data_IF_631292365578
#
_entry.id   IF_631292365578
#
_cell.length_a   1.000
_cell.length_b   1.000
_cell.length_c   1.000
_cell.angle_alpha   90.00
_cell.angle_beta   90.00
_cell.angle_gamma   90.00
#
_symmetry.space_group_name_H-M   'P 1'
#
loop_
_entity.id
_entity.type
_entity.pdbx_description
1 polymer ?
#
# COMPACT_ATOMS: atom_id res chain seq x y z
N UNK A 1 8.69 -0.56 25.75
CA UNK A 1 7.90 0.47 25.30
C UNK A 1 5.90 0.34 25.59
N UNK A 2 5.67 0.78 26.12
CA UNK A 2 4.06 0.43 26.07
C UNK A 2 3.72 0.25 25.06
N UNK A 3 2.38 -0.05 24.23
CA UNK A 3 2.00 -0.49 22.93
C UNK A 3 0.29 -0.38 23.17
N UNK A 4 -0.34 -0.30 24.63
CA UNK A 4 -1.79 -0.03 24.47
C UNK A 4 -2.27 0.62 23.66
N UNK A 5 -1.57 1.53 23.37
CA UNK A 5 -1.98 2.78 22.08
C UNK A 5 -2.31 2.19 20.90
N UNK A 6 -1.70 1.22 20.35
CA UNK A 6 -2.09 0.89 18.65
C UNK A 6 -3.36 0.09 18.90
N UNK A 7 -4.37 -0.26 19.95
CA UNK A 7 -5.34 -0.70 19.73
C UNK A 7 -6.61 0.50 20.19
N UNK A 8 -5.91 1.90 20.20
CA UNK A 8 -7.11 3.07 20.39
C UNK A 8 -7.34 3.31 19.29
N UNK A 9 -8.50 4.09 19.04
CA UNK A 9 -8.72 5.13 18.06
C UNK A 9 -8.01 5.56 17.38
N UNK A 10 -7.64 6.00 15.68
CA UNK A 10 -6.07 6.63 15.00
C UNK A 10 -7.16 7.96 15.57
N UNK A 11 -8.14 8.72 16.05
CA UNK A 11 -8.46 10.20 16.26
C UNK A 11 -7.76 10.10 17.34
N UNK A 12 -7.54 9.45 18.56
CA UNK A 12 -7.09 10.02 19.76
C UNK A 12 -5.58 10.05 20.15
N UNK A 13 -5.14 11.24 20.66
CA UNK A 13 -3.82 11.69 20.85
C UNK A 13 -2.72 10.49 20.89
N UNK A 14 -3.67 9.60 22.30
CA UNK A 14 -2.44 8.14 22.73
C UNK A 14 -2.42 7.83 21.21
N UNK A 15 -2.49 7.38 20.50
CA UNK A 15 -2.58 7.01 18.79
C UNK A 15 -1.39 8.09 18.32
N UNK A 16 -1.56 8.86 17.69
CA UNK A 16 -1.12 10.14 17.19
C UNK A 16 0.33 9.79 18.15
N UNK A 17 0.86 10.10 19.17
CA UNK A 17 1.80 9.92 20.39
C UNK A 17 2.54 8.98 19.77
N UNK A 18 1.77 7.38 20.51
CA UNK A 18 2.61 6.38 19.75
C UNK A 18 2.72 5.93 18.51
N UNK A 19 2.20 6.53 17.67
CA UNK A 19 2.70 6.62 16.06
C UNK A 19 4.33 7.40 15.90
N UNK A 20 4.24 8.58 17.02
CA UNK A 20 5.59 9.25 16.54
C UNK A 20 6.46 8.33 17.41
N UNK A 21 6.49 8.01 18.59
CA UNK A 21 7.29 6.69 19.00
C UNK A 21 7.52 5.57 18.60
N UNK A 22 6.60 5.01 17.58
CA UNK A 22 7.09 4.27 16.54
C UNK A 22 7.72 4.39 15.63
N UNK A 23 7.63 5.88 15.15
CA UNK A 23 8.76 6.44 14.01
C UNK A 23 10.10 6.54 14.70
N UNK A 24 10.23 7.13 15.84
CA UNK A 24 11.39 6.95 16.38
C UNK A 24 12.35 6.59 16.70
N UNK A 25 11.45 5.45 16.78
CA UNK A 25 11.92 3.88 16.91
C UNK A 25 12.73 3.09 15.75
N UNK A 26 11.61 2.82 15.17
CA UNK A 26 12.07 2.29 13.47
C UNK A 26 12.81 2.83 13.17
N UNK A 27 12.96 4.41 12.55
CA UNK A 27 14.43 5.16 11.56
C UNK A 27 15.67 5.45 12.24
N UNK A 28 15.52 5.14 13.78
CA UNK A 28 17.03 4.20 14.69
C UNK A 28 17.30 3.69 14.28
N UNK A 29 16.19 2.57 14.03
CA UNK A 29 16.90 0.92 14.51
C UNK A 29 16.78 -0.08 12.50
N UNK A 30 15.74 0.83 11.94
CA UNK A 30 15.96 -0.15 10.34
C UNK A 30 16.02 1.19 9.38
N UNK A 31 16.16 2.35 9.54
CA UNK A 31 16.23 3.32 8.46
C UNK A 31 16.94 2.92 7.28
N UNK A 32 16.95 2.63 6.02
CA UNK A 32 17.65 2.40 5.09
C UNK A 32 17.69 3.90 4.19
N UNK A 33 18.73 4.25 4.09
CA UNK A 33 18.33 6.22 3.07
C UNK A 33 17.37 6.89 3.26
N UNK A 34 17.06 6.67 4.48
CA UNK A 34 15.77 8.42 5.08
C UNK A 34 14.59 7.39 5.07
N UNK A 35 14.33 6.19 4.88
CA UNK A 35 12.97 5.62 4.90
C UNK A 35 12.60 4.23 5.27
N UNK A 36 11.94 3.42 5.52
CA UNK A 36 11.76 2.41 6.23
C UNK A 36 10.80 1.87 5.91
N UNK A 37 10.32 0.04 5.64
CA UNK A 37 8.90 -0.60 5.18
C UNK A 37 7.60 -0.23 6.18
N UNK A 38 7.08 0.24 5.16
CA UNK A 38 5.55 0.66 6.15
C UNK A 38 4.98 -0.54 6.64
N UNK A 39 4.48 -0.42 7.54
CA UNK A 39 4.28 -1.26 8.23
C UNK A 39 2.08 -1.01 8.39
N UNK A 40 1.85 0.16 7.38
CA UNK A 40 0.38 0.05 7.30
C UNK A 40 -0.70 -1.10 6.71
N UNK A 41 -1.78 -0.88 6.99
CA UNK A 41 -2.69 -1.79 7.10
C UNK A 41 -2.69 -2.56 5.57
N UNK A 42 -2.69 -1.34 4.47
CA UNK A 42 -2.48 -1.33 2.73
C UNK A 42 -1.70 -1.38 2.98
N UNK A 43 -0.02 -1.14 3.56
CA UNK A 43 1.39 -1.34 2.87
C UNK A 43 1.53 -2.66 3.00
N UNK A 44 1.04 -3.43 4.12
CA UNK A 44 1.73 -4.86 4.51
C UNK A 44 2.94 -5.19 4.77
N UNK A 45 3.61 -4.15 4.95
CA UNK A 45 5.54 -4.22 4.82
C UNK A 45 6.05 -4.58 3.98
N UNK A 46 5.81 -3.97 2.80
CA UNK A 46 5.79 -4.17 1.12
C UNK A 46 6.49 -2.85 0.30
N UNK A 47 6.24 -1.53 1.09
CA UNK A 47 6.94 -0.46 0.78
C UNK A 47 8.03 0.26 1.57
N UNK A 48 8.81 0.88 1.22
CA UNK A 48 9.58 1.39 1.68
C UNK A 48 9.03 3.18 1.72
N UNK A 49 8.97 3.90 2.77
CA UNK A 49 8.53 5.11 2.85
C UNK A 49 9.62 6.39 3.46
N UNK A 50 9.37 7.37 3.14
CA UNK A 50 10.01 8.51 4.40
C UNK A 50 8.81 8.33 5.65
N UNK A 51 9.64 9.23 6.26
CA UNK A 51 8.85 9.55 7.76
C UNK A 51 7.81 9.81 8.04
N UNK A 52 7.60 11.37 6.66
CA UNK A 52 6.44 12.02 6.68
C UNK A 52 5.45 10.93 6.05
N UNK A 53 5.45 9.80 4.99
CA UNK A 53 4.94 9.16 4.24
C UNK A 53 4.84 8.30 5.11
N UNK A 54 5.39 7.44 6.19
CA UNK A 54 4.92 6.41 7.20
C UNK A 54 3.53 6.52 8.60
N UNK A 55 4.32 7.91 8.57
CA UNK A 55 2.73 8.75 9.73
C UNK A 55 1.86 9.15 9.16
N UNK A 56 1.77 9.54 8.00
CA UNK A 56 0.03 9.71 7.06
C UNK A 56 -0.09 8.36 6.85
N UNK A 57 0.40 7.41 6.49
CA UNK A 57 -0.04 5.67 6.30
C UNK A 57 -0.20 5.28 7.78
N UNK A 58 0.42 5.48 8.67
CA UNK A 58 0.11 4.97 9.87
C UNK A 58 -1.50 5.47 10.93
N UNK A 59 -1.39 7.24 10.28
CA UNK A 59 -2.41 7.93 11.28
C UNK A 59 -3.91 7.40 10.11
N UNK A 60 -3.69 7.38 9.03
CA UNK A 60 -4.74 7.16 7.98
C UNK A 60 -5.27 5.62 7.47
N UNK A 61 -4.62 4.42 7.87
CA UNK A 61 -4.78 3.67 7.25
C UNK A 61 -4.77 2.34 8.74
N UNK A 62 -3.76 2.89 9.96
CA UNK A 62 -3.25 1.78 11.03
C UNK A 62 -2.08 1.09 10.83
N UNK A 63 -2.00 0.36 11.34
CA UNK A 63 -1.35 -0.63 11.66
C UNK A 63 -1.79 -2.16 11.16
N UNK A 64 -0.94 -2.97 10.66
CA UNK A 64 -1.68 -4.49 10.45
C UNK A 64 -1.69 -4.78 11.00
N UNK A 65 -3.35 -5.67 11.13
CA UNK A 65 -3.92 -6.12 12.33
C UNK A 65 -3.11 -7.49 13.01
N UNK A 66 -2.70 -7.25 14.72
CA UNK A 66 -1.90 -8.20 15.13
C UNK A 66 0.09 -7.73 15.33
N UNK A 67 -0.05 -6.58 14.13
CA UNK A 67 1.26 -6.72 14.30
C UNK A 67 1.88 -5.67 15.50
N UNK A 68 1.58 -6.45 16.64
CA UNK A 68 2.33 -5.74 17.89
C UNK A 68 4.10 -5.66 18.32
N UNK A 69 4.82 -6.56 17.24
CA UNK A 69 5.81 -7.02 17.86
C UNK A 69 6.71 -6.12 16.30
N UNK A 70 7.31 -5.06 16.75
CA UNK A 70 8.08 -4.54 15.71
C UNK A 70 9.68 -4.81 15.08
N UNK A 71 9.28 -6.67 14.65
CA UNK A 71 10.59 -7.31 14.28
C UNK A 71 11.29 -6.88 13.17
N UNK A 72 10.83 -6.08 12.50
CA UNK A 72 11.19 -5.35 10.77
C UNK A 72 11.57 -4.88 11.30
N UNK A 73 11.74 -3.55 12.68
CA UNK A 73 12.10 -2.60 13.29
C UNK A 73 13.10 -2.80 13.77
N UNK A 74 13.55 -4.01 14.24
CA UNK A 74 14.53 -4.17 14.89
C UNK A 74 13.88 -4.04 16.39
N UNK A 75 12.89 -4.48 16.71
CA UNK A 75 12.31 -5.03 17.94
C UNK A 75 12.76 -6.51 17.87
N UNK A 76 13.87 -6.69 18.84
CA UNK A 76 14.63 -8.10 18.83
C UNK A 76 13.88 -8.71 20.62
N UNK A 77 13.40 -9.50 20.48
CA UNK A 77 13.17 -10.46 22.04
C UNK A 77 14.69 -10.58 22.49
N UNK A 78 14.18 -10.49 24.11
CA UNK A 78 15.14 -10.26 25.00
C UNK A 78 15.45 -12.12 24.63
N UNK A 79 15.80 -12.16 24.10
CA UNK A 79 17.34 -13.76 24.44
C UNK A 79 17.31 -14.27 23.25
N UNK A 80 18.47 -13.67 21.89
CA UNK A 80 19.75 -14.05 21.60
C UNK A 80 20.58 -13.42 20.43
N UNK A 81 21.42 -13.64 20.29
CA UNK A 81 23.18 -12.36 19.98
C UNK A 81 22.58 -11.72 18.68
N UNK A 82 23.64 -11.18 18.20
CA UNK A 82 23.18 -10.24 16.91
C UNK A 82 23.65 -10.95 15.80
N UNK A 83 22.44 -10.66 15.14
CA UNK A 83 22.35 -11.53 13.91
C UNK A 83 23.39 -10.31 13.10
N UNK A 84 24.38 -10.37 12.28
CA UNK A 84 25.31 -9.78 11.92
C UNK A 84 24.58 -9.18 10.64
N UNK A 85 24.67 -7.60 10.74
CA UNK A 85 23.97 -6.26 9.77
C UNK A 85 24.90 -7.01 8.06
N UNK A 86 23.91 -8.14 7.23
CA UNK A 86 23.84 -8.30 5.76
C UNK A 86 23.22 -7.13 5.58
N UNK A 87 24.04 -5.83 4.29
CA UNK A 87 23.51 -5.65 3.64
C UNK A 87 22.27 -6.26 2.58
N UNK A 88 21.19 -5.57 2.91
CA UNK A 88 19.76 -6.35 1.72
C UNK A 88 20.47 -5.57 0.78
N UNK A 89 21.18 -5.91 -0.46
CA UNK A 89 21.35 -5.16 -1.33
C UNK A 89 20.29 -5.70 -2.39
N UNK A 90 19.51 -4.75 -2.85
CA UNK A 90 18.65 -4.34 -3.95
C UNK A 90 18.47 -5.80 -5.19
N UNK A 91 17.98 -6.73 -4.79
CA UNK A 91 17.77 -7.70 -5.57
C UNK A 91 16.74 -8.60 -4.95
N UNK A 92 15.55 -7.27 -5.11
CA UNK A 92 14.07 -8.29 -4.87
C UNK A 92 13.84 -8.55 -6.26
N UNK A 93 14.31 -9.80 -6.65
CA UNK A 93 13.62 -10.36 -7.81
C UNK A 93 12.48 -10.69 -7.55
N UNK A 94 12.03 -10.28 -9.00
CA UNK A 94 10.37 -10.24 -9.14
C UNK A 94 9.60 -11.63 -8.25
N UNK A 95 9.15 -11.62 -7.18
CA UNK A 95 8.56 -13.23 -6.88
C UNK A 95 7.21 -12.39 -6.51
N UNK A 96 6.75 -12.08 -7.81
CA UNK A 96 5.16 -11.74 -7.61
C UNK A 96 4.16 -13.30 -7.22
N UNK A 97 5.16 -14.37 -7.37
CA UNK A 97 4.45 -16.11 -6.90
C UNK A 97 4.64 -16.25 -5.31
N UNK A 98 5.17 -15.59 -5.16
CA UNK A 98 5.80 -15.30 -2.97
C UNK A 98 4.87 -14.49 -2.82
N UNK A 99 4.25 -13.87 -3.09
CA UNK A 99 3.14 -12.52 -2.99
C UNK A 99 1.94 -12.87 -2.88
N UNK A 100 1.49 -13.72 -3.94
CA UNK A 100 0.24 -14.48 -4.53
C UNK A 100 -0.28 -15.26 -3.21
N UNK A 101 0.92 -16.48 -3.30
CA UNK A 101 1.32 -17.51 -2.47
C UNK A 101 0.65 -16.72 -0.75
N UNK A 102 1.44 -15.82 -0.21
CA UNK A 102 1.12 -15.57 1.21
C UNK A 102 -0.15 -14.67 1.47
N UNK A 103 -0.82 -14.10 0.18
CA UNK A 103 -2.40 -13.96 0.35
C UNK A 103 -3.03 -14.38 0.04
N UNK A 104 -2.63 -15.41 -0.84
CA UNK A 104 -4.31 -16.25 -1.04
C UNK A 104 -4.12 -17.95 -0.06
N UNK A 105 -2.64 -18.37 0.60
CA UNK A 105 -2.70 -19.29 1.16
C UNK A 105 -2.98 -20.57 0.10
N UNK A 106 -2.28 -20.87 -0.62
CA UNK A 106 -2.64 -21.78 -1.80
C UNK A 106 -1.24 -22.68 -1.40
N UNK A 107 -2.09 -24.01 -0.10
CA UNK A 107 -1.18 -24.70 0.02
C UNK A 107 -1.43 -25.78 -0.95
N UNK A 108 -0.11 -26.26 -1.83
CA UNK A 108 -0.33 -27.42 -3.01
C UNK A 108 -0.27 -28.59 -2.23
N UNK A 109 -0.39 -28.64 -1.01
CA UNK A 109 -0.60 -30.09 -0.92
C UNK A 109 -1.88 -30.62 -0.30
N UNK A 110 -2.93 -30.72 -1.14
CA UNK A 110 -3.54 -31.97 -1.56
C UNK A 110 -4.69 -31.93 -2.87
N UNK A 111 -3.24 -33.03 -3.36
CA UNK A 111 -4.09 -33.55 -4.46
C UNK A 111 -3.49 -34.71 -3.94
N UNK A 112 -4.13 -35.84 -3.70
CA UNK A 112 -3.73 -36.96 -3.10
C UNK A 112 -4.25 -38.05 -4.11
N UNK A 113 -3.60 -38.72 -4.96
CA UNK A 113 -3.92 -39.47 -6.07
C UNK A 113 -5.16 -40.64 -5.60
N UNK A 114 -6.34 -40.20 -6.21
CA UNK A 114 -7.24 -41.93 -6.03
C UNK A 114 -8.02 -41.41 -7.38
N UNK A 115 -7.75 -42.52 -8.63
CA UNK A 115 -8.23 -42.67 -9.69
C UNK A 115 -9.47 -43.09 -9.72
N UNK A 116 -10.32 -42.55 -10.27
CA UNK A 116 -11.55 -42.91 -10.82
C UNK A 116 -11.88 -42.09 -12.05
N UNK A 117 -11.87 -43.59 -13.17
CA UNK A 117 -12.56 -43.05 -14.31
C UNK A 117 -13.65 -42.09 -14.21
N UNK A 118 -13.73 -40.48 -14.59
CA UNK A 118 -14.15 -39.97 -14.87
C UNK A 118 -13.90 -38.83 -16.15
N UNK A 119 -14.25 -39.00 -17.35
CA UNK A 119 -14.40 -38.47 -18.61
C UNK A 119 -13.89 -36.68 -17.65
N UNK A 120 -12.62 -36.31 -17.86
CA UNK A 120 -12.55 -34.92 -17.84
C UNK A 120 -12.99 -34.43 -18.85
N UNK A 121 -13.84 -33.72 -18.63
CA UNK A 121 -14.16 -32.43 -19.96
C UNK A 121 -13.30 -31.46 -19.86
N UNK A 122 -13.04 -31.09 -20.64
CA UNK A 122 -11.63 -30.40 -20.87
C UNK A 122 -12.31 -28.57 -20.22
N UNK A 123 -11.26 -27.87 -19.66
CA UNK A 123 -12.12 -26.40 -19.46
C UNK A 123 -12.96 -25.98 -20.49
N UNK A 124 -13.90 -25.57 -20.21
CA UNK A 124 -15.07 -24.74 -20.90
C UNK A 124 -14.34 -24.13 -21.71
N UNK A 125 -14.73 -23.02 -22.42
CA UNK A 125 -14.75 -21.56 -23.39
C UNK A 125 -14.10 -20.36 -22.46
N UNK A 126 -14.55 -20.34 -21.21
CA UNK A 126 -14.10 -19.60 -20.07
C UNK A 126 -13.05 -19.65 -19.73
N UNK A 127 -13.42 -20.98 -19.23
CA UNK A 127 -11.33 -21.53 -18.61
C UNK A 127 -10.45 -21.16 -19.17
N UNK A 128 -10.71 -21.56 -20.66
CA UNK A 128 -9.27 -21.46 -21.48
C UNK A 128 -9.32 -20.11 -21.78
N UNK A 129 -9.79 -18.95 -21.46
CA UNK A 129 -9.41 -17.63 -21.58
C UNK A 129 -8.86 -17.51 -20.50
N UNK A 130 -8.83 -17.66 -19.76
CA UNK A 130 -8.58 -17.58 -17.74
C UNK A 130 -7.15 -18.32 -17.93
N UNK A 131 -6.62 -19.49 -18.30
CA UNK A 131 -5.65 -19.98 -18.52
C UNK A 131 -4.71 -19.39 -19.65
N UNK A 132 -5.48 -18.89 -20.82
CA UNK A 132 -4.17 -18.20 -21.02
C UNK A 132 -4.13 -16.68 -20.86
N UNK A 133 -5.05 -16.37 -20.57
CA UNK A 133 -4.91 -14.60 -19.11
C UNK A 133 -3.41 -14.93 -18.82
N UNK A 134 -3.52 -15.94 -17.85
CA UNK A 134 -2.26 -16.25 -16.90
C UNK A 134 -1.49 -16.84 -17.79
N UNK A 135 -1.08 -17.83 -18.20
CA UNK A 135 -0.07 -17.39 -19.23
C UNK A 135 0.49 -16.29 -19.86
N UNK A 136 -0.13 -15.84 -20.99
CA UNK A 136 0.07 -14.48 -21.03
C UNK A 136 0.98 -13.66 -20.49
N UNK A 137 0.09 -13.54 -18.67
CA UNK A 137 0.92 -12.73 -17.82
C UNK A 137 2.27 -13.05 -17.53
N UNK A 138 2.59 -14.28 -17.95
CA UNK A 138 3.94 -14.99 -17.25
C UNK A 138 5.00 -14.70 -18.63
N UNK A 139 4.58 -14.42 -19.77
CA UNK A 139 5.52 -14.14 -20.58
C UNK A 139 6.39 -13.25 -20.61
N UNK A 140 7.68 -13.03 -21.20
CA UNK A 140 8.75 -12.16 -21.02
C UNK A 140 8.64 -11.31 -21.85
N UNK A 141 8.70 -9.48 -21.36
CA UNK A 141 8.50 -8.54 -22.11
C UNK A 141 8.55 -8.41 -23.38
N UNK A 142 10.07 -8.95 -24.27
CA UNK A 142 10.61 -8.95 -25.18
C UNK A 142 11.27 -10.69 -25.26
N UNK A 143 11.54 -11.24 -26.50
CA UNK A 143 12.11 -12.19 -26.75
C UNK A 143 13.33 -12.63 -26.05
N UNK A 144 14.33 -11.50 -25.52
CA UNK A 144 15.59 -11.42 -24.81
C UNK A 144 15.55 -11.13 -23.54
N UNK A 145 14.29 -10.48 -23.19
CA UNK A 145 14.14 -10.21 -21.55
C UNK A 145 14.34 -11.35 -20.73
N UNK A 146 15.05 -11.39 -20.04
CA UNK A 146 15.99 -11.95 -18.41
C UNK A 146 14.70 -11.04 -17.40
N UNK A 147 14.27 -9.98 -17.09
CA UNK A 147 13.91 -9.63 -16.05
C UNK A 147 12.66 -9.29 -15.84
N UNK A 148 11.77 -8.73 -16.71
CA UNK A 148 10.57 -8.42 -16.51
C UNK A 148 9.78 -9.38 -17.69
N UNK A 149 8.55 -9.69 -16.73
CA UNK A 149 7.24 -10.33 -17.69
C UNK A 149 6.54 -9.37 -18.12
N UNK A 150 5.90 -9.22 -18.98
CA UNK A 150 4.69 -8.05 -19.34
C UNK A 150 3.91 -7.73 -18.76
N UNK A 151 3.22 -8.70 -17.40
CA UNK A 151 2.39 -8.42 -15.87
C UNK A 151 3.28 -7.74 -15.38
N UNK A 152 4.79 -8.37 -14.49
CA UNK A 152 5.59 -7.17 -13.97
C UNK A 152 5.88 -5.89 -14.78
N UNK A 153 5.81 -5.67 -15.39
CA UNK A 153 6.28 -4.53 -16.40
C UNK A 153 4.90 -3.45 -16.33
N UNK A 154 4.34 -3.89 -16.53
CA UNK A 154 2.73 -3.26 -16.64
C UNK A 154 2.42 -3.47 -14.98
N UNK A 155 2.65 -3.50 -14.03
CA UNK A 155 2.39 -3.55 -13.08
C UNK A 155 2.98 -2.29 -12.93
N UNK A 156 4.51 -2.02 -13.03
CA UNK A 156 5.64 -1.45 -12.46
C UNK A 156 5.33 0.22 -13.18
N UNK A 157 5.15 -0.15 -14.65
CA UNK A 157 4.72 0.86 -15.30
C UNK A 157 3.35 1.94 -14.30
N UNK A 158 2.34 0.80 -14.12
CA UNK A 158 1.26 1.64 -13.75
C UNK A 158 1.53 1.83 -11.83
N UNK A 159 2.45 1.46 -11.36
CA UNK A 159 2.70 2.10 -10.01
C UNK A 159 3.63 3.33 -10.11
N UNK A 160 4.52 3.35 -11.63
CA UNK A 160 5.26 4.96 -11.95
C UNK A 160 4.23 5.73 -12.56
N UNK A 161 3.11 5.43 -13.18
CA UNK A 161 1.69 6.53 -13.62
C UNK A 161 1.14 6.99 -12.16
N UNK A 162 1.24 5.70 -11.25
CA UNK A 162 0.21 6.05 -10.01
C UNK A 162 1.17 7.26 -8.79
N UNK A 163 2.61 7.48 -9.02
CA UNK A 163 3.21 8.22 -8.16
C UNK A 163 3.37 9.55 -8.16
N UNK A 164 2.50 10.36 -9.81
CA UNK A 164 2.59 11.60 -10.22
C UNK A 164 1.57 12.47 -9.25
N UNK A 165 2.06 13.24 -9.01
CA UNK A 165 0.89 14.18 -8.27
C UNK A 165 0.38 14.62 -9.34
N UNK A 166 -1.26 14.37 -8.53
CA UNK A 166 -2.03 15.45 -9.25
C UNK A 166 -2.51 16.68 -8.86
N UNK A 167 -2.54 16.88 -7.31
CA UNK A 167 -2.96 18.33 -6.89
C UNK A 167 -1.76 18.38 -5.38
N UNK A 168 -2.24 19.67 -5.27
CA UNK A 168 -1.76 19.91 -3.49
C UNK A 168 -2.93 20.51 -3.12
N UNK A 169 -3.13 20.00 -2.10
CA UNK A 169 -4.08 20.29 -0.84
C UNK A 169 -4.22 20.13 0.27
N UNK A 170 -5.18 20.70 1.29
CA UNK A 170 -5.06 20.22 2.97
C UNK A 170 -5.98 19.61 3.13
N UNK A 171 -5.35 18.63 4.18
CA UNK A 171 -6.50 17.28 4.57
C UNK A 171 -7.18 18.59 5.70
N UNK A 172 -8.69 18.33 5.78
CA UNK A 172 -9.29 19.02 6.36
C UNK A 172 -10.07 17.94 7.60
N UNK A 173 -10.32 16.67 7.33
CA UNK A 173 -10.93 15.48 7.98
C UNK A 173 -10.46 13.85 7.22
N UNK A 174 -9.91 13.41 8.37
CA UNK A 174 -9.98 11.98 8.24
C UNK A 174 -11.09 10.96 8.96
N UNK A 175 -11.81 11.75 9.21
CA UNK A 175 -13.22 10.94 10.03
C UNK A 175 -14.23 10.17 8.88
N UNK A 176 -14.06 8.53 9.09
CA UNK A 176 -15.11 7.88 7.92
C UNK A 176 -16.69 8.82 7.66
N UNK A 177 -16.87 9.41 9.07
CA UNK A 177 -18.32 9.63 9.61
C UNK A 177 -18.25 10.91 8.47
N UNK A 178 -16.79 12.00 8.14
CA UNK A 178 -17.43 13.06 7.09
C UNK A 178 -18.16 12.65 5.90
N UNK A 179 -18.78 13.77 5.53
CA UNK A 179 -19.80 13.35 4.52
C UNK A 179 -18.97 14.53 3.39
N UNK A 180 -18.81 14.44 2.09
CA UNK A 180 -18.12 15.17 1.42
C UNK A 180 -18.61 14.88 -0.21
N UNK A 181 -19.55 15.59 -0.47
CA UNK A 181 -20.42 15.73 -1.98
C UNK A 181 -21.62 14.41 -1.58
N UNK A 182 -22.13 14.09 -0.67
CA UNK A 182 -23.63 13.57 -0.24
C UNK A 182 -22.81 11.85 0.37
N UNK A 183 -21.34 11.84 0.25
CA UNK A 183 -21.09 10.20 0.63
C UNK A 183 -20.34 10.58 1.68
N UNK A 184 -20.41 9.72 3.07
CA UNK A 184 -19.48 9.28 3.88
C UNK A 184 -17.86 9.25 3.25
N UNK A 185 -16.68 9.95 3.72
CA UNK A 185 -15.86 8.98 3.26
C UNK A 185 -15.66 7.76 3.57
N UNK A 186 -15.52 7.22 4.64
CA UNK A 186 -15.68 5.85 4.68
C UNK A 186 -14.18 5.61 5.38
N UNK A 187 -13.48 4.10 5.59
CA UNK A 187 -12.36 3.69 6.37
C UNK A 187 -11.60 4.19 4.89
N UNK A 188 -9.70 4.96 4.98
CA UNK A 188 -9.02 5.02 5.05
C UNK A 188 -9.30 6.18 3.49
N UNK A 189 -10.05 7.05 3.60
CA UNK A 189 -10.01 8.67 2.69
C UNK A 189 -10.54 9.63 3.96
N UNK A 190 -9.79 10.91 2.83
CA UNK A 190 -9.90 11.97 4.08
C UNK A 190 -10.27 12.69 2.94
N UNK A 191 -10.78 14.09 3.85
CA UNK A 191 -11.33 15.39 3.17
C UNK A 191 -10.21 16.14 2.97
N UNK A 192 -10.30 16.38 1.28
CA UNK A 192 -8.67 17.23 1.02
C UNK A 192 -9.23 18.61 0.36
N UNK A 193 -9.42 19.58 1.00
CA UNK A 193 -9.52 21.20 0.10
C UNK A 193 -7.91 20.93 -0.93
N UNK A 194 -8.65 21.62 -1.97
CA UNK A 194 -7.43 21.53 -3.55
C UNK A 194 -7.11 22.35 -3.32
N UNK A 195 -5.59 23.07 -3.27
CA UNK A 195 -5.49 24.20 -3.43
C UNK A 195 -4.48 24.72 -4.87
N UNK A 196 -4.28 23.25 -5.05
CA UNK A 196 -2.88 23.44 -6.74
C UNK A 196 -3.55 22.17 -7.25
N UNK A 197 -4.09 22.57 -8.82
CA UNK A 197 -4.25 21.74 -9.79
C UNK A 197 -3.56 21.09 -10.41
N UNK A 198 -2.12 19.95 -10.28
CA UNK A 198 -0.93 19.70 -11.37
C UNK A 198 -1.56 19.01 -12.30
N UNK A 199 -2.39 17.82 -12.43
CA UNK A 199 -3.05 17.84 -13.44
C UNK A 199 -4.55 17.85 -13.60
N UNK A 200 -4.46 19.11 -14.65
CA UNK A 200 -6.22 19.72 -14.72
C UNK A 200 -7.37 18.76 -15.11
N UNK A 201 -6.83 17.71 -15.99
CA UNK A 201 -7.97 16.91 -16.56
C UNK A 201 -7.84 15.76 -16.06
N UNK A 202 -7.05 15.18 -15.03
CA UNK A 202 -7.14 13.97 -14.19
C UNK A 202 -8.69 13.94 -13.27
N UNK A 203 -9.49 12.63 -13.53
CA UNK A 203 -10.89 12.67 -13.24
C UNK A 203 -10.59 12.30 -11.52
N UNK A 204 -11.50 12.83 -10.69
CA UNK A 204 -11.85 12.76 -9.64
C UNK A 204 -12.33 11.32 -9.25
N UNK A 205 -12.10 10.14 -8.42
CA UNK A 205 -11.97 9.19 -7.67
C UNK A 205 -13.54 8.96 -7.79
N UNK A 206 -14.15 10.41 -6.79
CA UNK A 206 -15.34 10.76 -6.12
C UNK A 206 -15.87 11.92 -6.94
N UNK A 207 -16.14 12.12 -8.08
CA UNK A 207 -16.82 12.97 -8.41
C UNK A 207 -18.08 13.06 -7.98
N UNK A 208 -18.63 14.51 -7.46
CA UNK A 208 -19.94 15.12 -7.03
C UNK A 208 -20.21 16.67 -7.48
N UNK A 209 -21.56 16.51 -8.09
CA UNK A 209 -22.00 17.89 -8.34
C UNK A 209 -20.81 18.15 -10.08
N UNK A 210 -20.87 19.46 -9.93
CA UNK A 210 -20.16 19.99 -11.37
C UNK A 210 -18.33 19.50 -11.08
N UNK A 211 -17.92 19.04 -9.66
CA UNK A 211 -16.36 18.60 -9.67
C UNK A 211 -16.45 17.26 -10.66
N UNK A 212 -15.51 17.66 -11.79
CA UNK A 212 -15.78 15.74 -12.25
C UNK A 212 -14.11 15.80 -12.49
N UNK A 213 -13.21 16.78 -12.73
CA UNK A 213 -11.65 16.66 -12.24
C UNK A 213 -11.18 17.82 -11.63
N UNK A 214 -9.75 17.37 -11.11
CA UNK A 214 -9.15 18.03 -10.48
C UNK A 214 -9.32 19.86 -10.56
N UNK A 215 -9.19 19.98 -11.50
CA UNK A 215 -9.22 21.69 -11.85
C UNK A 215 -10.99 22.04 -11.78
N UNK A 216 -11.66 21.15 -12.01
CA UNK A 216 -13.23 21.74 -11.55
C UNK A 216 -13.17 21.63 -9.89
N UNK A 217 -12.60 20.70 -8.79
CA UNK A 217 -12.53 20.65 -7.73
C UNK A 217 -11.32 21.87 -7.10
N UNK A 218 -10.52 22.69 -7.93
CA UNK A 218 -10.07 23.81 -7.89
C UNK A 218 -10.42 24.78 -6.39
N UNK A 219 -10.14 24.44 -5.72
CA UNK A 219 -10.47 25.76 -4.03
C UNK A 219 -11.79 24.81 -3.33
N UNK A 220 -12.61 23.41 -3.96
CA UNK A 220 -13.19 22.91 -3.66
C UNK A 220 -12.40 21.98 -2.43
N UNK A 221 -13.59 20.97 -1.68
CA UNK A 221 -12.93 19.80 -0.98
C UNK A 221 -13.72 18.27 -1.54
N UNK A 222 -12.30 17.69 -1.91
CA UNK A 222 -12.52 16.56 -2.01
C UNK A 222 -12.14 15.14 -1.38
N UNK A 223 -13.65 13.97 -1.46
CA UNK A 223 -13.17 12.66 -0.93
C UNK A 223 -11.89 12.54 -1.35
N UNK A 224 -10.49 12.23 -0.77
CA UNK A 224 -9.68 11.48 -1.48
C UNK A 224 -8.82 10.14 -0.64
N UNK A 225 -8.35 9.01 -1.01
CA UNK A 225 -7.80 7.60 -0.41
C UNK A 225 -6.36 8.37 0.18
N UNK A 226 -6.39 8.41 1.52
CA UNK A 226 -5.23 8.22 2.23
C UNK A 226 -4.10 7.80 1.77
N UNK A 227 -4.25 6.47 1.54
CA UNK A 227 -2.73 5.72 0.90
C UNK A 227 -2.17 6.63 -0.14
N UNK A 228 -3.01 7.83 -0.88
CA UNK A 228 -2.08 8.41 -1.78
C UNK A 228 -2.43 9.49 -1.77
N UNK A 229 -2.04 10.12 -0.23
CA UNK A 229 -1.69 11.36 -0.03
C UNK A 229 -0.16 11.26 0.66
N UNK A 230 0.62 12.03 0.10
CA UNK A 230 1.86 12.64 0.57
C UNK A 230 1.65 13.63 1.38
N UNK A 231 2.43 13.57 2.50
CA UNK A 231 1.97 14.66 3.33
C UNK A 231 3.61 15.64 2.94
N UNK A 232 3.68 17.25 3.30
CA UNK A 232 4.88 17.77 3.16
C UNK A 232 5.25 18.35 4.15
N UNK A 233 6.25 18.67 5.09
CA UNK A 233 6.85 19.23 5.93
C UNK A 233 7.11 20.70 5.72
N UNK A 234 6.46 21.73 6.92
CA UNK A 234 6.56 22.98 6.90
C UNK A 234 7.33 23.59 6.93
N UNK A 235 8.66 23.15 6.41
CA UNK A 235 10.03 23.56 6.43
C UNK A 235 10.08 24.47 5.55
N UNK A 236 9.87 24.59 4.46
CA UNK A 236 10.46 25.84 3.66
C UNK A 236 9.16 26.76 3.25
N UNK A 237 9.37 27.75 4.17
CA UNK A 237 8.66 29.37 3.48
C UNK A 237 9.95 30.11 4.26
#
# INVERSE_FOLDING_TARGET
MDKSWMNQRRTSSAYFEGVEEFLDFAFANASVDGEIICPCNVCGNSIWVSRIGARGHLICNGFIKGYTKWVAHGEVKSSAAPLSRAHVALDVIDDMRGLLHDRFHMSSDEVREGATDVAMEGPNGEAEKFYKLLQDSQEMLYKDCKKFSRLSFLVRLLHIKSLENVAKGIIQSIDPSTEVGGEELGPNWCEVSIQVAVKKDERLIRSYGFHKTIYDAYGATVAWPCPYVELESVDEM
#
